data_IF_174234695724
#
_entry.id   IF_174234695724
#
_cell.length_a   1.000
_cell.length_b   1.000
_cell.length_c   1.000
_cell.angle_alpha   90.00
_cell.angle_beta   90.00
_cell.angle_gamma   90.00
#
_symmetry.space_group_name_H-M   'P 1'
#
loop_
_entity.id
_entity.type
_entity.pdbx_description
1 polymer ?
#
# COMPACT_ATOMS: atom_id res chain seq x y z
N UNK A 1 -19.05 9.62 22.38
CA UNK A 1 -17.90 9.71 23.20
C UNK A 1 -17.02 7.77 22.79
N UNK A 2 -16.35 8.43 21.70
CA UNK A 2 -15.18 6.80 20.98
C UNK A 2 -14.46 6.20 22.10
N UNK A 3 -14.78 4.86 22.32
CA UNK A 3 -13.36 4.44 23.52
C UNK A 3 -12.33 4.06 22.62
N UNK A 4 -12.03 5.24 22.11
CA UNK A 4 -10.73 5.14 21.20
C UNK A 4 -9.70 5.51 21.49
N UNK A 5 -9.77 6.83 21.65
CA UNK A 5 -8.77 7.53 22.87
C UNK A 5 -8.18 7.01 23.74
N UNK A 6 -9.50 6.07 24.75
CA UNK A 6 -8.82 4.85 25.92
C UNK A 6 -8.10 4.01 25.16
N UNK A 7 -8.20 3.48 24.01
CA UNK A 7 -7.18 2.41 23.32
C UNK A 7 -6.15 2.71 23.34
N UNK A 8 -5.70 4.13 22.62
CA UNK A 8 -4.85 4.27 22.36
C UNK A 8 -3.52 4.71 23.08
N UNK A 9 -4.21 5.46 24.32
CA UNK A 9 -3.57 5.21 25.88
C UNK A 9 -2.59 4.60 25.99
N UNK A 10 -2.36 3.44 25.83
CA UNK A 10 -1.87 2.13 26.21
C UNK A 10 -0.38 2.11 25.06
N UNK A 11 -0.25 1.96 24.32
CA UNK A 11 0.90 1.70 23.11
C UNK A 11 0.09 2.09 21.84
N UNK A 12 0.89 2.99 21.19
CA UNK A 12 0.93 3.53 19.61
C UNK A 12 1.45 2.37 18.52
N UNK A 13 0.43 1.94 17.70
CA UNK A 13 0.63 1.13 16.84
C UNK A 13 2.41 1.30 16.07
N UNK A 14 2.96 -0.04 15.88
CA UNK A 14 3.96 0.14 15.49
C UNK A 14 3.71 -0.70 13.40
N UNK A 15 3.77 0.61 12.38
CA UNK A 15 3.50 0.52 11.33
C UNK A 15 4.42 0.18 10.55
N UNK A 16 4.79 -0.23 9.37
CA UNK A 16 5.41 -0.12 8.38
C UNK A 16 5.39 0.15 6.97
N UNK A 17 4.22 0.76 6.95
CA UNK A 17 3.56 0.95 5.91
C UNK A 17 2.67 2.48 5.91
N UNK A 18 3.05 3.70 5.03
CA UNK A 18 1.95 4.38 5.50
C UNK A 18 1.51 5.19 3.94
N UNK A 19 0.51 5.78 4.26
CA UNK A 19 0.25 6.81 2.74
C UNK A 19 -0.84 8.07 3.23
N UNK A 20 -0.90 9.16 2.90
CA UNK A 20 -2.00 10.14 3.14
C UNK A 20 -2.64 10.76 1.99
N UNK A 21 -3.69 10.88 2.30
CA UNK A 21 -4.78 11.06 1.53
C UNK A 21 -5.82 11.82 2.05
N UNK A 22 -6.53 12.77 1.34
CA UNK A 22 -7.47 13.61 1.67
C UNK A 22 -7.65 14.17 3.36
N UNK A 23 -7.05 14.47 3.85
CA UNK A 23 -6.55 14.87 5.50
C UNK A 23 -6.39 13.55 6.50
N UNK A 24 -6.27 12.45 5.69
CA UNK A 24 -6.52 11.20 6.84
C UNK A 24 -5.30 10.97 6.23
N UNK A 25 -4.62 9.79 7.62
CA UNK A 25 -3.51 8.84 7.25
C UNK A 25 -3.64 7.16 7.77
N UNK A 26 -2.84 6.79 6.68
CA UNK A 26 -3.29 5.58 6.12
C UNK A 26 -2.27 4.58 6.81
N UNK A 27 -2.20 3.53 7.77
CA UNK A 27 -1.15 2.45 8.21
C UNK A 27 -1.69 1.21 7.47
N UNK A 28 -0.54 0.60 7.53
CA UNK A 28 -0.49 -0.91 6.94
C UNK A 28 0.54 -1.81 7.49
N UNK A 29 0.19 -2.73 7.89
CA UNK A 29 1.34 -4.18 7.96
C UNK A 29 1.45 -3.91 9.70
N UNK A 30 1.03 -2.94 10.22
CA UNK A 30 0.49 -2.69 11.85
C UNK A 30 0.91 -4.05 13.00
N UNK A 31 1.39 -3.59 13.68
CA UNK A 31 1.43 -4.66 15.15
C UNK A 31 1.19 -4.01 16.25
N UNK A 32 0.24 -4.63 16.95
CA UNK A 32 -0.48 -3.73 17.91
C UNK A 32 -0.10 -5.15 19.13
N UNK A 33 -0.02 -5.06 20.47
CA UNK A 33 0.22 -6.21 21.39
C UNK A 33 -1.29 -6.50 22.40
N UNK A 34 -1.99 -6.45 21.63
CA UNK A 34 -4.16 -6.94 21.90
C UNK A 34 -4.44 -7.44 21.02
N UNK A 35 -3.41 -7.14 19.47
CA UNK A 35 -4.71 -7.70 18.45
C UNK A 35 -3.11 -9.16 18.03
N UNK A 36 -3.65 -10.32 18.21
CA UNK A 36 -2.83 -11.60 18.25
C UNK A 36 -2.82 -11.87 16.41
N UNK A 37 -1.48 -11.50 16.06
CA UNK A 37 -1.07 -12.01 14.75
C UNK A 37 -1.80 -11.88 13.57
N UNK A 38 -2.78 -10.85 13.35
CA UNK A 38 -3.11 -10.40 11.87
C UNK A 38 -3.45 -8.66 11.80
N UNK A 39 -3.10 -8.26 12.71
CA UNK A 39 -2.93 -6.68 12.42
C UNK A 39 -1.92 -6.63 10.90
N UNK A 40 -1.13 -7.48 10.65
CA UNK A 40 -0.18 -6.94 9.61
C UNK A 40 -0.85 -7.12 8.36
N UNK A 41 -1.79 -7.77 7.90
CA UNK A 41 -2.89 -7.52 6.82
C UNK A 41 -4.09 -6.59 6.96
N UNK A 42 -4.03 -5.92 7.75
CA UNK A 42 -4.82 -4.42 7.72
C UNK A 42 -4.51 -3.26 7.80
N UNK A 43 -5.24 -2.42 6.77
CA UNK A 43 -4.93 -1.09 6.97
C UNK A 43 -6.12 -0.69 7.26
N UNK A 44 -5.43 0.36 8.12
CA UNK A 44 -6.21 1.33 8.94
C UNK A 44 -6.32 2.76 8.17
N UNK A 45 -7.15 3.46 8.70
CA UNK A 45 -7.53 4.86 8.15
C UNK A 45 -7.66 5.90 10.23
N UNK A 46 -6.45 6.76 9.86
CA UNK A 46 -7.08 7.96 10.94
C UNK A 46 -8.32 8.42 10.71
N UNK A 47 -8.65 9.20 11.71
CA UNK A 47 -9.68 10.38 11.66
C UNK A 47 -9.50 11.26 11.40
N UNK A 48 -10.69 12.16 10.37
CA UNK A 48 -10.17 13.48 9.39
C UNK A 48 -10.02 14.13 10.18
N UNK A 49 -8.22 14.47 9.25
CA UNK A 49 -8.10 15.75 10.38
C UNK A 49 -6.94 15.29 11.99
N UNK A 50 -6.77 14.45 11.78
CA UNK A 50 -6.67 13.70 13.33
C UNK A 50 -5.93 12.22 12.70
N UNK A 51 -4.37 13.17 12.48
CA UNK A 51 -3.70 11.14 11.34
C UNK A 51 -3.27 10.66 12.64
N UNK A 52 -3.31 11.09 14.03
CA UNK A 52 -2.48 9.97 15.10
C UNK A 52 -3.82 9.05 15.74
N UNK A 53 -5.41 9.40 15.63
CA UNK A 53 -6.40 8.39 16.11
C UNK A 53 -7.25 7.89 14.88
N UNK A 54 -7.10 6.30 15.60
CA UNK A 54 -7.51 5.25 14.67
C UNK A 54 -8.66 4.87 15.13
N UNK A 55 -9.58 4.43 14.66
CA UNK A 55 -10.60 3.64 15.02
C UNK A 55 -10.29 1.99 14.56
N UNK A 56 -9.76 1.19 15.84
CA UNK A 56 -9.08 -0.39 15.91
C UNK A 56 -10.23 -1.14 15.11
N UNK A 57 -11.58 -0.53 15.96
CA UNK A 57 -12.67 -1.85 15.45
C UNK A 57 -13.95 -1.37 14.18
N UNK A 58 -13.48 -0.29 13.60
CA UNK A 58 -14.61 0.10 12.27
C UNK A 58 -13.93 0.94 11.32
N UNK A 59 -12.63 1.51 11.38
CA UNK A 59 -11.97 2.40 10.37
C UNK A 59 -10.26 1.38 9.90
N UNK A 60 -10.97 -0.13 9.47
CA UNK A 60 -9.82 -0.40 8.62
C UNK A 60 -10.34 -1.34 7.51
N UNK A 61 -9.61 -1.75 6.74
CA UNK A 61 -9.98 -2.90 6.25
C UNK A 61 -8.70 -4.44 6.22
N UNK A 62 -9.32 -5.65 5.81
CA UNK A 62 -8.72 -6.70 6.06
C UNK A 62 -8.47 -7.42 4.75
N UNK A 63 -7.25 -7.05 4.28
CA UNK A 63 -6.96 -7.62 3.07
C UNK A 63 -6.14 -9.17 2.91
N UNK A 64 -6.62 -9.63 2.19
CA UNK A 64 -6.12 -11.42 1.54
C UNK A 64 -4.51 -12.08 2.23
N UNK A 65 -4.00 -10.95 2.61
CA UNK A 65 -2.19 -10.94 2.20
C UNK A 65 -2.20 -9.85 3.38
N UNK A 66 -0.44 -9.58 3.58
CA UNK A 66 -0.18 -8.98 4.25
C UNK A 66 0.44 -7.69 2.84
N UNK A 67 0.64 -6.48 3.53
CA UNK A 67 0.63 -6.04 2.07
C UNK A 67 2.23 -5.50 2.43
N UNK A 68 2.97 -5.12 0.83
CA UNK A 68 4.12 -5.13 0.48
C UNK A 68 4.38 -3.66 0.68
N UNK A 69 3.52 -2.87 0.19
CA UNK A 69 3.85 -1.49 -0.09
C UNK A 69 2.53 -0.77 -0.14
N UNK A 70 2.16 0.56 0.55
CA UNK A 70 1.00 1.33 0.24
C UNK A 70 0.77 2.59 -0.19
N UNK A 71 0.40 3.42 -0.74
CA UNK A 71 0.84 4.42 -1.67
C UNK A 71 -1.07 5.17 -1.67
N UNK A 72 -0.52 6.36 -1.74
CA UNK A 72 -1.66 7.58 -2.39
C UNK A 72 -1.61 8.41 -3.78
N UNK A 73 -2.66 7.70 -4.93
CA UNK A 73 -2.33 7.98 -6.15
C UNK A 73 -3.60 9.24 -6.52
N UNK A 74 -3.65 9.74 -7.42
CA UNK A 74 -5.17 10.18 -8.53
C UNK A 74 -6.70 10.10 -6.95
N UNK A 75 -6.52 10.15 -5.98
CA UNK A 75 -7.58 10.59 -4.73
C UNK A 75 -7.87 8.93 -5.03
N UNK A 76 -6.90 8.20 -4.84
CA UNK A 76 -7.21 6.41 -4.10
C UNK A 76 -5.99 6.60 -2.87
N UNK A 77 -6.62 5.42 -2.43
CA UNK A 77 -5.06 4.61 -1.77
C UNK A 77 -4.82 3.32 -2.47
N UNK A 78 -3.83 2.93 -2.35
CA UNK A 78 -3.13 2.08 -3.09
C UNK A 78 -2.37 0.77 -2.14
N UNK A 79 -2.91 -0.05 -1.91
CA UNK A 79 -1.76 -1.04 -1.14
C UNK A 79 -1.36 -2.57 -1.76
N UNK A 80 -0.37 -2.72 -1.98
CA UNK A 80 0.10 -3.70 -2.69
C UNK A 80 -0.04 -5.25 -1.79
N UNK A 81 0.48 -6.19 -2.45
CA UNK A 81 1.05 -7.23 -2.05
C UNK A 81 2.23 -7.80 -2.94
N UNK A 82 2.76 -8.85 -3.09
CA UNK A 82 3.64 -9.26 -4.20
C UNK A 82 2.55 -9.67 -5.32
N UNK A 83 1.67 -10.16 -5.27
CA UNK A 83 1.18 -10.84 -6.56
C UNK A 83 -0.16 -9.47 -6.85
N UNK A 84 -0.94 -9.15 -6.16
CA UNK A 84 -1.86 -8.19 -6.31
C UNK A 84 -1.78 -6.44 -5.97
N UNK A 85 -2.39 -5.47 -6.53
CA UNK A 85 -2.68 -4.74 -6.26
C UNK A 85 -4.09 -4.09 -6.13
N UNK A 86 -4.61 -3.49 -4.46
CA UNK A 86 -6.16 -3.24 -4.42
C UNK A 86 -6.13 -1.73 -4.28
N UNK A 87 -7.30 -1.01 -5.09
CA UNK A 87 -7.29 0.17 -5.21
C UNK A 87 -8.75 0.52 -4.20
N UNK A 88 -8.48 1.17 -3.17
CA UNK A 88 -9.07 1.64 -2.08
C UNK A 88 -9.60 3.03 -2.09
N UNK A 89 -10.78 2.98 -1.32
CA UNK A 89 -11.04 4.61 -1.10
C UNK A 89 -12.02 4.14 0.18
N UNK A 90 -11.72 5.41 0.95
CA UNK A 90 -12.37 5.82 1.96
C UNK A 90 -13.84 6.25 1.67
N UNK A 91 -15.08 5.65 2.79
CA UNK A 91 -16.74 6.05 2.32
C UNK A 91 -17.02 7.21 2.97
N UNK A 92 -17.17 7.62 1.99
CA UNK A 92 -18.03 9.07 2.46
C UNK A 92 -19.03 9.19 3.36
N UNK A 93 -18.42 9.93 4.57
CA UNK A 93 -19.05 10.14 5.95
C UNK A 93 -17.85 9.71 7.09
N UNK A 94 -16.86 9.14 6.21
CA UNK A 94 -15.50 8.99 7.73
C UNK A 94 -15.94 7.50 8.26
N UNK A 95 -16.90 6.35 7.55
CA UNK A 95 -17.08 5.29 8.03
C UNK A 95 -16.29 4.41 7.18
N UNK A 96 -15.43 4.03 7.73
CA UNK A 96 -14.54 2.58 7.11
C UNK A 96 -13.59 2.97 5.70
N UNK A 97 -13.06 1.82 5.27
CA UNK A 97 -12.69 1.80 3.95
C UNK A 97 -13.20 1.06 3.42
N UNK A 98 -12.90 0.42 2.16
CA UNK A 98 -13.05 -0.15 1.06
C UNK A 98 -12.58 -0.84 0.23
N UNK A 99 -12.28 -1.89 -0.65
CA UNK A 99 -11.57 -2.37 -1.85
C UNK A 99 -12.57 -1.68 -3.32
N UNK A 100 -11.93 -0.90 -4.00
CA UNK A 100 -12.79 -0.40 -5.09
C UNK A 100 -13.01 -1.40 -6.65
N UNK A 101 -11.30 -1.75 -6.40
CA UNK A 101 -11.09 -3.01 -7.26
C UNK A 101 -9.66 -3.58 -7.08
N UNK A 102 -9.75 -4.56 -7.74
CA UNK A 102 -8.32 -5.40 -7.10
C UNK A 102 -7.31 -5.43 -8.59
N UNK A 103 -6.10 -5.31 -8.93
CA UNK A 103 -5.84 -5.61 -10.18
C UNK A 103 -5.00 -6.91 -10.19
N UNK A 104 -5.23 -7.84 -10.33
CA UNK A 104 -4.71 -9.37 -10.03
C UNK A 104 -3.23 -9.53 -10.94
N UNK A 105 -2.19 -10.20 -10.62
CA UNK A 105 -1.10 -10.20 -11.09
C UNK A 105 -0.31 -9.69 -11.15
N UNK A 106 -0.26 -8.13 -10.44
CA UNK A 106 0.45 -6.81 -10.55
C UNK A 106 0.66 -6.35 -9.29
N UNK A 107 1.94 -6.89 -8.85
CA UNK A 107 2.02 -6.77 -7.57
C UNK A 107 3.48 -5.62 -7.29
N UNK A 108 3.35 -5.49 -5.95
CA UNK A 108 4.91 -4.45 -5.68
C UNK A 108 5.91 -4.99 -4.80
N UNK A 109 7.00 -4.81 -4.82
CA UNK A 109 8.07 -5.81 -4.16
C UNK A 109 8.34 -5.23 -2.42
N UNK A 110 8.38 -4.29 -2.62
CA UNK A 110 8.18 -3.31 -1.23
C UNK A 110 7.85 -1.66 -1.27
N UNK A 111 8.00 -1.10 -0.38
CA UNK A 111 7.31 0.31 0.09
C UNK A 111 8.49 1.08 -0.86
N UNK A 112 9.45 0.88 -1.14
CA UNK A 112 10.47 1.76 -1.60
C UNK A 112 10.24 1.16 -2.99
N UNK A 113 9.95 0.12 -3.66
CA UNK A 113 9.56 0.29 -5.06
C UNK A 113 8.48 0.30 -6.15
N UNK A 114 7.86 1.45 -5.08
CA UNK A 114 6.73 2.33 -5.48
C UNK A 114 6.71 3.68 -5.40
N UNK A 115 6.21 4.53 -6.79
CA UNK A 115 6.54 6.24 -6.64
C UNK A 115 5.49 6.57 -7.42
N UNK A 116 4.22 7.50 -6.78
CA UNK A 116 3.26 8.49 -7.26
C UNK A 116 4.30 9.74 -7.76
N UNK A 117 3.67 9.99 -8.85
CA UNK A 117 4.28 11.43 -9.87
C UNK A 117 2.97 12.19 -10.41
N UNK A 118 3.14 12.97 -11.16
CA UNK A 118 2.20 13.61 -12.09
C UNK A 118 1.86 12.72 -13.35
N UNK A 119 3.05 12.34 -13.76
CA UNK A 119 2.34 10.85 -15.11
C UNK A 119 1.90 9.68 -14.82
N UNK A 120 1.85 9.16 -13.37
CA UNK A 120 1.45 7.84 -13.28
C UNK A 120 2.00 7.47 -12.06
N UNK A 121 1.52 6.73 -11.48
CA UNK A 121 2.44 5.50 -10.28
C UNK A 121 2.97 4.47 -10.45
N UNK A 122 4.21 4.73 -10.86
CA UNK A 122 5.22 3.40 -10.91
C UNK A 122 5.87 2.26 -9.62
N UNK A 123 5.72 1.64 -10.06
CA UNK A 123 6.25 0.12 -9.13
C UNK A 123 6.97 -0.65 -9.60
N UNK A 124 7.60 -2.17 -9.21
CA UNK A 124 7.64 -3.08 -9.37
C UNK A 124 7.54 -4.48 -8.67
N UNK A 125 7.48 -5.18 -9.52
CA UNK A 125 7.54 -6.86 -8.99
C UNK A 125 8.72 -8.05 -9.06
N UNK A 126 8.35 -8.88 -8.93
CA UNK A 126 9.00 -10.19 -9.59
C UNK A 126 9.24 -10.56 -10.84
N UNK A 127 8.46 -9.86 -11.77
CA UNK A 127 7.95 -9.71 -13.37
C UNK A 127 8.12 -9.07 -14.24
N UNK A 128 7.87 -7.81 -13.67
CA UNK A 128 8.28 -6.64 -14.45
C UNK A 128 8.25 -5.09 -13.57
N UNK A 129 8.38 -3.99 -14.23
CA UNK A 129 8.16 -2.73 -13.97
C UNK A 129 6.92 -2.22 -14.79
N UNK A 130 5.73 -1.69 -13.53
CA UNK A 130 4.66 -1.26 -14.35
C UNK A 130 4.28 0.55 -13.93
N UNK A 131 3.40 0.49 -14.53
CA UNK A 131 2.62 1.84 -15.41
C UNK A 131 1.30 2.00 -14.97
N UNK A 132 1.09 2.54 -13.47
CA UNK A 132 -0.53 2.75 -13.66
C UNK A 132 -1.07 3.85 -13.63
N UNK A 133 -2.09 4.31 -14.70
CA UNK A 133 -2.67 5.14 -14.66
C UNK A 133 -4.13 5.34 -13.94
N UNK A 134 -4.44 4.57 -13.11
CA UNK A 134 -5.22 4.61 -12.45
C UNK A 134 -6.61 3.75 -12.54
N UNK A 135 -6.81 3.50 -14.32
CA UNK A 135 -7.21 2.29 -14.39
C UNK A 135 -7.37 1.36 -14.42
N UNK A 136 -5.96 0.96 -14.84
CA UNK A 136 -5.16 0.16 -15.65
C UNK A 136 -3.82 -0.20 -15.07
N UNK A 137 -2.75 -1.34 -14.97
CA UNK A 137 -1.32 -1.29 -14.83
C UNK A 137 -0.93 -1.93 -16.11
N UNK A 138 0.29 -0.97 -16.56
CA UNK A 138 0.37 -1.31 -17.96
C UNK A 138 2.18 -1.56 -17.66
N UNK A 139 2.74 -3.02 -18.25
CA UNK A 139 4.20 -3.28 -18.06
C UNK A 139 4.88 -2.67 -18.97
N UNK A 140 5.79 -2.26 -18.79
CA UNK A 140 6.28 -0.67 -19.41
C UNK A 140 8.10 -1.46 -19.43
N UNK A 141 8.29 -2.17 -18.82
CA UNK A 141 9.78 -3.08 -18.97
C UNK A 141 10.09 -3.93 -19.36
N UNK A 142 9.20 -4.48 -20.61
CA UNK A 142 9.25 -5.17 -22.18
C UNK A 142 11.28 -5.58 -22.27
N UNK A 143 11.75 -4.46 -22.35
CA UNK A 143 12.71 -4.23 -23.18
C UNK A 143 13.69 -4.54 -22.26
N UNK A 144 13.66 -4.65 -20.94
CA UNK A 144 14.56 -5.16 -19.57
C UNK A 144 14.08 -6.61 -19.38
N UNK A 145 13.28 -6.91 -19.08
CA UNK A 145 12.30 -8.41 -18.77
C UNK A 145 12.55 -9.86 -20.22
N UNK A 146 12.90 -9.25 -21.40
CA UNK A 146 13.24 -10.16 -21.99
C UNK A 146 13.79 -11.30 -22.04
N UNK A 147 13.77 -12.37 -21.54
CA UNK A 147 14.03 -13.80 -20.21
C UNK A 147 15.33 -14.67 -20.63
N UNK A 148 16.38 -14.28 -21.82
CA UNK A 148 17.64 -14.79 -21.88
C UNK A 148 18.96 -13.97 -21.87
N UNK A 149 18.30 -12.90 -21.16
CA UNK A 149 20.04 -12.07 -20.99
C UNK A 149 19.70 -11.60 -19.40
N UNK A 150 21.56 -12.16 -19.47
CA UNK A 150 21.71 -11.93 -18.08
C UNK A 150 21.46 -10.84 -17.29
N UNK A 151 21.10 -9.94 -18.09
CA UNK A 151 20.39 -8.44 -17.44
C UNK A 151 19.15 -8.41 -17.25
N UNK A 152 18.12 -9.49 -17.72
CA UNK A 152 16.74 -9.36 -17.29
C UNK A 152 16.66 -9.13 -15.75
N UNK A 153 15.32 -8.22 -15.77
CA UNK A 153 14.86 -8.11 -14.67
C UNK A 153 14.49 -9.43 -14.09
N UNK A 154 14.39 -10.31 -14.25
CA UNK A 154 13.97 -11.81 -13.33
C UNK A 154 15.43 -12.19 -12.89
N UNK A 155 16.31 -12.05 -13.74
CA UNK A 155 17.47 -12.38 -13.12
C UNK A 155 18.10 -11.70 -12.20
N UNK A 156 17.73 -10.41 -11.99
CA UNK A 156 18.05 -9.35 -10.86
C UNK A 156 18.90 -9.57 -9.85
N UNK A 157 19.91 -9.35 -9.04
CA UNK A 157 20.15 -10.02 -7.53
C UNK A 157 18.76 -9.32 -6.92
N UNK A 158 18.46 -10.07 -6.05
CA UNK A 158 17.12 -10.34 -5.19
C UNK A 158 17.73 -9.57 -3.58
N UNK A 159 18.91 -9.87 -3.46
CA UNK A 159 19.58 -9.81 -2.25
C UNK A 159 19.79 -8.17 -2.24
N UNK A 160 19.44 -6.85 -3.61
CA UNK A 160 19.35 -5.86 -3.28
C UNK A 160 17.73 -5.32 -3.13
N UNK A 161 17.65 -4.53 -2.56
CA UNK A 161 16.35 -3.79 -2.92
C UNK A 161 16.45 -2.95 -3.67
N UNK A 162 15.02 -3.23 -4.63
CA UNK A 162 14.75 -2.39 -5.84
C UNK A 162 13.97 -0.67 -4.78
N UNK A 163 14.33 0.20 -5.48
CA UNK A 163 14.02 1.68 -4.93
C UNK A 163 13.45 2.35 -6.43
N UNK A 164 12.16 3.05 -6.08
CA UNK A 164 11.30 3.50 -7.06
C UNK A 164 11.63 5.40 -6.65
N UNK A 165 12.52 6.01 -7.69
CA UNK A 165 12.53 7.70 -7.43
C UNK A 165 12.26 8.56 -8.52
N UNK A 166 11.50 9.72 -7.97
CA UNK A 166 10.99 10.72 -9.23
C UNK A 166 12.07 12.06 -8.79
N UNK A 167 12.41 12.22 -9.74
CA UNK A 167 13.38 13.72 -10.03
C UNK A 167 12.66 14.41 -10.71
N UNK A 168 11.83 15.42 -9.94
CA UNK A 168 11.08 16.67 -10.75
C UNK A 168 11.78 18.22 -11.13
#
# INVERSE_FOLDING_TARGET
ESGLSETLEGTLPRYSLSAQLNNQHYIGKCWHEGYVNDATSYVFVSKVGKFDVFDWLVDFIKLPTVPTALTSFSGRIYAFDEVNTYRMRGSAGGQGLYIEDIFEGVGCLSDDAVVSTDFGMFFADNKNIYQHSGKSAEPIGEAIVRGDSVYSWQNRDKDYHTRAMYDA
#
